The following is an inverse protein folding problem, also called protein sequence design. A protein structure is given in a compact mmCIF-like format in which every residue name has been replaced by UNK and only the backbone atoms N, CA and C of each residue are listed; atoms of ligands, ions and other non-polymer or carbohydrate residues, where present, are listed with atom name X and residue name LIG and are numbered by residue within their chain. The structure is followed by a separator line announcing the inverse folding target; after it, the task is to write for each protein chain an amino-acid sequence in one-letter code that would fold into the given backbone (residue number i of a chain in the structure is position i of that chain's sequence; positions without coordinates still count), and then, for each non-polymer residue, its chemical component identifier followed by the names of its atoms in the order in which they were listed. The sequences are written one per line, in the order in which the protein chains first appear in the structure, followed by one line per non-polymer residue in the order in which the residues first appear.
data_IF_027211924328
#
_entry.id   IF_027211924328
#
_cell.length_a   1.000
_cell.length_b   1.000
_cell.length_c   1.000
_cell.angle_alpha   90.00
_cell.angle_beta   90.00
_cell.angle_gamma   90.00
#
_symmetry.space_group_name_H-M   'P 1'
#
loop_
_entity.id
_entity.type
_entity.pdbx_description
1 polymer ?
#
# COMPACT_ATOMS: atom_id res chain seq x y z
N UNK A 1 -9.53 11.39 -14.03
CA UNK A 1 -9.78 12.09 -13.00
C UNK A 1 -9.57 13.78 -12.96
N UNK A 2 -10.52 14.57 -12.91
CA UNK A 2 -10.25 15.92 -13.66
C UNK A 2 -10.33 16.89 -12.28
N UNK A 3 -10.21 18.02 -12.68
CA UNK A 3 -10.07 19.00 -11.35
C UNK A 3 -10.63 20.37 -12.02
N UNK A 4 -12.23 20.64 -11.83
CA UNK A 4 -12.53 21.47 -12.13
C UNK A 4 -12.30 22.86 -11.29
N UNK A 5 -12.18 23.81 -11.61
CA UNK A 5 -11.46 25.09 -11.11
C UNK A 5 -12.83 25.59 -11.17
N UNK A 6 -13.66 26.38 -10.28
CA UNK A 6 -15.37 26.90 -10.11
C UNK A 6 -15.34 28.01 -10.68
N UNK A 7 -14.57 28.93 -10.38
CA UNK A 7 -14.39 30.41 -10.88
C UNK A 7 -14.03 30.46 -12.37
N UNK A 8 -13.25 29.89 -12.72
CA UNK A 8 -12.81 29.90 -14.15
C UNK A 8 -13.60 29.05 -15.00
N UNK A 9 -14.49 27.73 -14.25
CA UNK A 9 -14.79 26.91 -15.19
C UNK A 9 -13.75 25.72 -16.34
N UNK A 10 -12.77 26.54 -15.59
CA UNK A 10 -11.70 25.46 -16.51
C UNK A 10 -11.46 24.07 -16.06
N UNK A 11 -11.58 23.57 -16.84
CA UNK A 11 -11.11 21.88 -16.39
C UNK A 11 -9.90 21.58 -16.85
N UNK A 12 -8.94 20.56 -16.18
CA UNK A 12 -8.08 20.12 -16.10
C UNK A 12 -7.96 18.23 -15.86
N UNK A 13 -7.21 17.71 -17.01
CA UNK A 13 -7.18 16.48 -16.42
C UNK A 13 -5.74 16.37 -15.75
N UNK A 14 -5.50 15.08 -14.85
CA UNK A 14 -4.88 15.26 -13.67
C UNK A 14 -4.33 13.51 -14.19
N UNK A 15 -5.26 12.65 -14.64
CA UNK A 15 -4.85 11.19 -14.77
C UNK A 15 -5.95 10.99 -16.20
N UNK A 16 -5.43 10.03 -16.87
CA UNK A 16 -6.30 9.64 -17.85
C UNK A 16 -5.42 8.17 -17.63
N UNK A 17 -6.83 7.43 -16.96
CA UNK A 17 -6.64 6.02 -16.68
C UNK A 17 -7.84 4.81 -16.78
N UNK A 18 -7.65 4.93 -18.70
CA UNK A 18 -8.51 3.59 -19.37
C UNK A 18 -8.79 2.44 -18.98
N UNK A 19 -7.77 1.99 -18.13
CA UNK A 19 -8.09 0.75 -18.22
C UNK A 19 -7.61 0.75 -16.19
N UNK A 20 -7.52 1.76 -15.68
CA UNK A 20 -6.77 1.74 -13.82
C UNK A 20 -8.19 2.04 -13.47
N UNK A 21 -8.36 1.71 -11.94
CA UNK A 21 -9.13 1.95 -11.02
C UNK A 21 -8.62 3.17 -10.26
N UNK A 22 -9.36 4.31 -10.07
CA UNK A 22 -9.03 5.11 -8.85
C UNK A 22 -9.77 5.01 -7.99
N UNK A 23 -9.15 4.60 -6.69
CA UNK A 23 -9.76 4.59 -5.63
C UNK A 23 -9.97 5.08 -4.51
N UNK A 24 -8.88 5.75 -4.53
CA UNK A 24 -8.88 6.82 -3.36
C UNK A 24 -7.98 8.00 -4.09
N UNK A 25 -8.50 8.90 -3.04
CA UNK A 25 -8.41 10.27 -3.18
C UNK A 25 -7.69 11.56 -2.50
N UNK A 26 -7.21 12.48 -2.26
CA UNK A 26 -6.89 13.77 -0.84
C UNK A 26 -6.42 14.51 -1.89
N UNK A 27 -6.90 15.49 -1.48
CA UNK A 27 -5.96 17.21 -1.55
C UNK A 27 -4.93 17.68 -0.43
N UNK A 28 -3.82 17.79 -0.80
CA UNK A 28 -2.62 18.38 0.26
C UNK A 28 -3.71 19.81 0.61
N UNK A 29 -3.37 20.03 2.01
CA UNK A 29 -4.15 21.31 2.86
C UNK A 29 -4.36 22.57 1.86
N UNK A 30 -2.55 22.33 1.25
CA UNK A 30 -2.31 23.60 0.72
C UNK A 30 -3.58 23.94 -0.61
N UNK A 31 -4.34 22.92 -0.58
CA UNK A 31 -4.38 23.06 -2.49
C UNK A 31 -3.59 23.21 -4.04
N UNK A 32 -2.31 22.86 -3.45
CA UNK A 32 -1.44 22.62 -4.47
C UNK A 32 -0.99 20.84 -5.28
N UNK A 33 -0.98 20.03 -4.06
CA UNK A 33 -1.08 18.49 -4.62
C UNK A 33 -3.29 18.31 -4.45
N UNK A 34 -2.79 16.72 -5.12
CA UNK A 34 -3.47 15.57 -5.22
C UNK A 34 -3.07 14.54 -4.98
N UNK A 35 -2.62 13.74 -4.34
CA UNK A 35 -2.69 12.15 -3.31
C UNK A 35 -3.79 11.20 -3.80
N UNK A 36 -3.44 10.20 -4.62
CA UNK A 36 -4.43 9.42 -5.44
C UNK A 36 -3.80 7.42 -5.65
N UNK A 37 -4.81 6.71 -5.35
CA UNK A 37 -4.24 5.30 -5.10
C UNK A 37 -4.99 4.85 -6.62
N UNK A 38 -3.98 4.50 -7.59
CA UNK A 38 -4.62 4.03 -8.72
C UNK A 38 -3.96 2.16 -8.88
N UNK A 39 -5.07 1.78 -9.63
CA UNK A 39 -4.15 0.19 -9.47
C UNK A 39 -4.70 -0.01 -11.11
N UNK A 40 -3.74 -0.08 -11.87
CA UNK A 40 -3.06 -0.73 -13.14
C UNK A 40 -4.33 -1.96 -13.56
N UNK A 41 -4.34 -2.28 -15.00
CA UNK A 41 -5.25 -3.54 -15.09
C UNK A 41 -4.46 -5.16 -14.40
N UNK A 42 -3.08 -4.90 -14.42
CA UNK A 42 -2.60 -6.30 -14.51
C UNK A 42 -1.58 -5.79 -12.82
N UNK A 43 -1.64 -4.93 -12.59
CA UNK A 43 -0.64 -4.66 -11.20
C UNK A 43 -0.92 -4.30 -9.92
N UNK A 44 -0.39 -3.80 -9.29
CA UNK A 44 -0.95 -3.35 -7.57
C UNK A 44 -0.98 -1.85 -7.85
N UNK A 45 -1.85 -1.67 -6.50
CA UNK A 45 -2.71 -0.35 -6.24
C UNK A 45 -0.89 0.31 -5.98
N UNK A 46 -0.39 1.50 -6.52
CA UNK A 46 0.29 2.38 -6.00
C UNK A 46 0.03 3.90 -5.58
N UNK A 47 0.12 4.83 -4.93
CA UNK A 47 -0.16 5.96 -4.77
C UNK A 47 0.82 6.92 -5.32
N UNK A 48 -0.02 8.16 -6.36
CA UNK A 48 0.58 8.70 -7.22
C UNK A 48 0.02 10.47 -5.95
N UNK A 49 1.34 11.44 -6.56
CA UNK A 49 0.75 12.81 -6.53
C UNK A 49 0.88 13.79 -7.45
N UNK A 50 0.04 14.19 -7.74
CA UNK A 50 -0.35 15.51 -9.51
C UNK A 50 -0.18 16.99 -8.50
N UNK A 51 1.08 17.28 -8.98
CA UNK A 51 0.87 18.98 -8.80
C UNK A 51 0.10 19.90 -9.34
N UNK A 52 -0.64 21.19 -8.88
CA UNK A 52 -1.48 21.53 -9.84
C UNK A 52 -0.11 22.69 -10.36
N UNK A 53 0.72 23.29 -9.70
CA UNK A 53 1.44 24.11 -10.74
C UNK A 53 2.46 23.23 -11.49
N UNK A 54 2.59 22.15 -11.72
CA UNK A 54 3.36 21.25 -12.91
C UNK A 54 2.57 20.42 -13.92
N UNK A 55 1.12 20.62 -13.06
CA UNK A 55 0.35 19.68 -14.30
C UNK A 55 0.83 18.19 -14.34
N UNK A 56 1.28 17.53 -13.18
CA UNK A 56 2.11 16.52 -13.29
C UNK A 56 1.95 15.47 -12.58
N UNK A 57 1.84 14.06 -12.55
CA UNK A 57 1.41 13.28 -11.83
C UNK A 57 2.64 12.43 -11.21
N UNK A 58 2.99 12.22 -9.93
CA UNK A 58 3.96 11.11 -9.83
C UNK A 58 3.90 10.53 -9.39
N UNK A 59 4.40 8.90 -9.16
CA UNK A 59 3.97 7.68 -8.59
C UNK A 59 5.61 7.71 -7.44
N UNK A 60 4.60 7.23 -5.94
CA UNK A 60 4.99 8.23 -4.73
C UNK A 60 5.81 6.75 -4.15
N UNK A 61 5.21 5.55 -4.37
CA UNK A 61 5.08 4.28 -3.59
C UNK A 61 5.69 3.13 -4.62
N UNK A 62 6.26 2.44 -4.19
CA UNK A 62 7.14 1.24 -5.04
C UNK A 62 5.86 0.22 -5.00
N UNK A 63 5.80 -0.62 -6.57
CA UNK A 63 5.05 -1.30 -7.40
C UNK A 63 5.15 -3.16 -6.52
N UNK A 64 5.61 -3.25 -5.97
CA UNK A 64 6.08 -4.75 -5.34
C UNK A 64 4.46 -5.35 -4.46
N UNK A 65 4.13 -4.09 -3.39
CA UNK A 65 2.62 -4.27 -2.32
C UNK A 65 1.91 -2.97 -2.78
N UNK A 66 0.29 -3.40 -2.89
CA UNK A 66 -0.50 -2.61 -3.38
C UNK A 66 -0.22 -1.35 -1.96
N UNK A 67 -0.40 0.17 -2.23
CA UNK A 67 -0.37 1.00 -1.17
C UNK A 67 -1.67 2.02 -1.70
N UNK A 68 -2.73 2.03 -0.72
CA UNK A 68 -3.74 2.98 -1.07
C UNK A 68 -3.94 4.05 0.31
N UNK A 69 -5.24 4.63 0.16
CA UNK A 69 -5.74 5.56 1.16
C UNK A 69 -5.26 5.82 1.54
N UNK A 70 -4.13 7.32 0.11
CA UNK A 70 -2.94 8.57 0.84
C UNK A 70 -3.86 9.40 1.83
N UNK A 71 -3.31 9.89 2.80
CA UNK A 71 -3.88 11.09 3.47
C UNK A 71 -2.48 11.88 3.93
N UNK A 72 -3.15 13.39 3.99
CA UNK A 72 -1.69 14.67 4.30
C UNK A 72 -1.88 14.85 6.22
N UNK A 73 -0.53 14.78 6.10
CA UNK A 73 -0.61 15.37 7.48
C UNK A 73 -1.14 16.78 7.40
N UNK A 74 -1.36 18.03 8.31
CA UNK A 74 -2.71 19.40 8.43
C UNK A 74 -1.39 20.56 8.14
N UNK A 75 0.13 20.05 7.96
CA UNK A 75 0.99 20.84 7.60
C UNK A 75 0.92 20.80 6.16
N UNK A 76 1.17 19.34 5.57
CA UNK A 76 0.99 19.19 3.91
C UNK A 76 2.23 18.11 3.61
N UNK A 77 3.55 18.51 4.33
CA UNK A 77 4.64 17.73 4.58
C UNK A 77 4.84 16.56 4.67
N UNK A 78 4.19 15.74 5.21
CA UNK A 78 3.64 13.97 4.92
C UNK A 78 2.50 13.96 4.57
N UNK A 79 2.62 12.56 3.71
CA UNK A 79 1.59 11.83 2.93
C UNK A 79 1.87 10.32 4.19
N UNK A 80 0.76 10.02 4.85
CA UNK A 80 0.21 8.99 5.37
C UNK A 80 -0.46 7.82 4.10
N UNK A 81 -0.13 6.62 4.21
CA UNK A 81 -0.81 5.44 3.44
C UNK A 81 -0.72 3.86 3.76
N UNK A 82 -1.57 3.47 3.66
CA UNK A 82 -1.91 1.96 3.95
C UNK A 82 -1.31 1.09 2.75
N UNK A 83 -0.45 0.19 2.86
CA UNK A 83 0.40 -0.59 2.36
C UNK A 83 0.34 -2.22 2.58
N UNK A 84 -0.30 -3.17 2.04
CA UNK A 84 -0.50 -4.57 2.33
C UNK A 84 0.87 -5.08 1.78
N UNK A 85 1.70 -5.60 2.68
CA UNK A 85 2.94 -5.70 2.51
C UNK A 85 3.00 -7.52 3.32
N UNK A 86 1.71 -8.30 2.47
CA UNK A 86 1.77 -9.77 3.02
C UNK A 86 2.50 -10.37 2.23
N UNK A 87 3.83 -11.03 2.80
CA UNK A 87 4.98 -12.13 2.55
C UNK A 87 4.56 -13.47 2.74
N UNK A 88 3.78 -14.15 1.61
CA UNK A 88 3.24 -15.31 2.45
C UNK A 88 4.23 -15.93 1.72
N UNK A 89 5.53 -16.22 2.49
CA UNK A 89 6.36 -17.27 1.48
C UNK A 89 5.84 -18.70 1.20
N UNK A 90 6.02 -19.55 0.36
CA UNK A 90 5.52 -20.96 -0.04
C UNK A 90 6.95 -21.72 0.83
N UNK A 91 6.52 -21.72 2.17
CA UNK A 91 6.99 -22.59 3.09
C UNK A 91 7.14 -23.93 2.30
N UNK A 92 8.51 -24.10 1.75
CA UNK A 92 8.48 -26.02 1.45
C UNK A 92 8.38 -27.21 2.36
N UNK A 93 7.60 -28.39 1.96
CA UNK A 93 7.47 -29.12 3.03
C UNK A 93 8.47 -29.20 4.01
N UNK A 94 9.90 -29.49 3.31
CA UNK A 94 11.03 -29.65 4.58
C UNK A 94 11.03 -28.43 5.08
N UNK A 95 10.71 -27.21 5.00
CA UNK A 95 10.53 -26.07 6.13
C UNK A 95 9.34 -26.09 7.46
N UNK A 96 8.37 -26.87 6.92
CA UNK A 96 6.83 -27.02 7.64
C UNK A 96 7.19 -27.56 8.45
N UNK A 97 8.05 -29.10 7.96
CA UNK A 97 8.56 -29.95 8.63
C UNK A 97 9.59 -29.52 10.17
N UNK A 98 10.37 -28.70 9.70
CA UNK A 98 11.68 -28.09 10.59
C UNK A 98 10.98 -27.25 11.52
N UNK A 99 9.46 -27.11 11.07
CA UNK A 99 9.08 -25.27 12.11
C UNK A 99 7.74 -26.54 12.87
N UNK A 100 7.46 -27.72 12.65
CA UNK A 100 6.49 -28.50 13.21
C UNK A 100 7.00 -29.63 14.60
N UNK A 101 8.38 -29.90 13.61
CA UNK A 101 8.75 -31.23 14.77
C UNK A 101 9.43 -30.78 16.08
N UNK A 102 9.32 -29.34 16.08
CA UNK A 102 10.01 -28.63 17.54
C UNK A 102 8.94 -28.98 18.83
N UNK A 103 7.96 -29.70 18.49
CA UNK A 103 7.36 -29.56 20.10
C UNK A 103 8.35 -30.30 20.84
N UNK A 104 8.59 -29.39 21.91
CA UNK A 104 9.57 -29.96 22.62
C UNK A 104 9.53 -31.19 23.50
N UNK A 105 10.54 -31.85 23.88
CA UNK A 105 10.80 -33.03 24.05
C UNK A 105 9.69 -33.06 25.61
N UNK A 106 8.85 -33.95 25.68
CA UNK A 106 8.33 -34.01 27.03
C UNK A 106 9.04 -34.29 27.79
N UNK A 107 9.58 -33.99 28.71
CA UNK A 107 10.43 -34.14 30.47
C UNK A 107 9.83 -34.90 31.14
N UNK A 108 9.06 -35.88 30.47
CA UNK A 108 8.40 -37.00 31.14
C UNK A 108 9.01 -38.25 31.59
N UNK A 109 10.32 -38.83 31.55
CA UNK A 109 11.17 -39.24 31.85
C UNK A 109 12.17 -39.42 33.44
N UNK A 110 11.51 -39.11 34.41
CA UNK A 110 11.66 -39.33 35.74
C UNK A 110 10.71 -39.93 36.62
N UNK A 111 11.49 -41.07 37.08
CA UNK A 111 10.70 -41.96 38.07
C UNK A 111 10.31 -43.02 37.68
N UNK A 112 11.05 -44.17 37.48
CA UNK A 112 10.73 -45.73 38.51
C UNK A 112 11.58 -45.94 38.75
N UNK A 113 11.51 -46.57 40.15
CA UNK A 113 12.71 -47.08 41.14
C UNK A 113 13.04 -48.52 40.93
N UNK A 114 14.30 -48.93 41.19
CA UNK A 114 15.09 -50.35 41.37
C UNK A 114 14.07 -51.02 42.40
N UNK A 115 14.19 -52.06 42.66
CA UNK A 115 14.39 -53.21 43.70
C UNK A 115 14.83 -54.69 42.74
#
# INVERSE_FOLDING_TARGET
MYVLTLASKQIQMVVDAPIGLIQSYEWSPKGTFIAYSMQPRSGMSSVYVWSSDENKSYRVTPTMFSSTSPTWDPSGSYLYFLSNREYAPQISSSEFNYATNRMTPDLRSGFEKGY
#
